data_IF_000700622073
#
_entry.id   IF_000700622073
#
_cell.length_a   1.000
_cell.length_b   1.000
_cell.length_c   1.000
_cell.angle_alpha   90.00
_cell.angle_beta   90.00
_cell.angle_gamma   90.00
#
_symmetry.space_group_name_H-M   'P 1'
#
loop_
_entity.id
_entity.type
_entity.pdbx_description
1 polymer ?
#
# COMPACT_ATOMS: atom_id res chain seq x y z
N UNK A 1 0.98 -1.06 13.50
CA UNK A 1 1.39 -0.01 14.01
C UNK A 1 0.60 1.38 13.81
N UNK A 2 0.61 2.21 14.48
CA UNK A 2 -0.34 3.55 14.68
C UNK A 2 -0.39 4.13 13.31
N UNK A 3 -1.22 4.89 12.78
CA UNK A 3 -1.79 6.47 12.24
C UNK A 3 -0.06 7.18 12.59
N UNK A 4 -0.39 7.77 13.92
CA UNK A 4 1.04 8.57 14.31
C UNK A 4 1.88 8.27 14.40
N UNK A 5 2.50 6.79 14.39
CA UNK A 5 3.67 6.25 14.54
C UNK A 5 4.01 6.41 12.74
N UNK A 6 3.11 6.19 11.90
CA UNK A 6 3.80 5.93 10.66
C UNK A 6 3.98 7.34 10.58
N UNK A 7 3.26 8.66 10.71
CA UNK A 7 3.79 9.63 9.97
C UNK A 7 4.75 10.53 10.71
N UNK A 8 5.21 9.95 12.27
CA UNK A 8 6.89 10.42 12.76
C UNK A 8 7.84 9.09 12.18
N UNK A 9 7.36 7.83 11.81
CA UNK A 9 8.97 6.97 11.51
C UNK A 9 8.92 8.03 9.95
N UNK A 10 7.78 8.38 9.01
CA UNK A 10 8.27 9.29 7.82
C UNK A 10 9.05 10.65 7.91
N UNK A 11 8.59 11.33 9.25
CA UNK A 11 8.80 12.82 9.27
C UNK A 11 10.34 12.81 9.84
N UNK A 12 10.32 11.67 10.71
CA UNK A 12 11.74 11.67 11.66
C UNK A 12 12.77 10.86 10.86
N UNK A 13 12.25 9.85 10.07
CA UNK A 13 13.50 8.67 9.13
C UNK A 13 13.16 9.29 7.62
N UNK A 14 12.56 9.49 6.82
CA UNK A 14 12.23 9.13 5.14
C UNK A 14 11.55 8.01 5.14
N UNK A 15 11.33 7.31 6.17
CA UNK A 15 11.16 5.70 5.43
C UNK A 15 10.00 5.19 4.66
N UNK A 16 10.23 4.31 3.91
CA UNK A 16 9.28 3.99 2.88
C UNK A 16 8.15 2.96 3.66
N UNK A 17 7.19 3.13 3.92
CA UNK A 17 6.34 2.33 4.50
C UNK A 17 5.46 1.31 3.46
N UNK A 18 5.69 0.51 3.74
CA UNK A 18 4.96 -0.85 2.89
C UNK A 18 3.31 -1.20 3.93
N UNK A 19 2.30 -0.86 2.85
CA UNK A 19 0.72 -1.49 2.61
C UNK A 19 0.66 -2.49 2.35
N UNK A 20 0.38 -3.49 2.73
CA UNK A 20 -0.73 -5.19 2.00
C UNK A 20 -2.02 -4.50 2.25
N UNK A 21 -2.69 -5.58 1.08
CA UNK A 21 -4.19 -5.73 1.00
C UNK A 21 -4.49 -5.68 1.99
N UNK A 22 -4.27 -7.44 3.12
CA UNK A 22 -5.03 -7.75 3.73
C UNK A 22 -4.39 -8.09 4.83
N UNK A 23 -4.87 -7.43 6.04
CA UNK A 23 -4.55 -8.12 7.24
C UNK A 23 -4.94 -9.55 7.52
N UNK A 24 -3.99 -10.99 8.13
CA UNK A 24 -4.47 -12.06 8.60
C UNK A 24 -5.15 -11.61 10.09
N UNK A 25 -6.51 -12.03 10.10
CA UNK A 25 -7.47 -12.26 11.57
C UNK A 25 -6.93 -13.58 12.03
N UNK A 26 -6.33 -14.65 11.91
CA UNK A 26 -5.84 -15.83 11.91
C UNK A 26 -7.66 -16.60 11.22
N UNK A 27 -7.15 -18.33 11.80
CA UNK A 27 -8.46 -19.17 11.35
C UNK A 27 -9.39 -19.09 9.75
N UNK A 28 -8.19 -18.46 9.15
CA UNK A 28 -8.23 -18.36 7.44
C UNK A 28 -9.24 -17.79 7.07
N UNK A 29 -9.36 -15.98 7.56
CA UNK A 29 -9.78 -15.16 8.09
C UNK A 29 -9.04 -13.91 7.46
N UNK A 30 -9.45 -12.66 6.91
CA UNK A 30 -8.30 -11.68 6.73
C UNK A 30 -9.57 -10.55 6.43
N UNK A 31 -8.75 -9.04 7.20
CA UNK A 31 -9.34 -7.76 6.72
C UNK A 31 -8.50 -7.09 5.70
N UNK A 32 -9.59 -6.07 5.04
CA UNK A 32 -8.94 -5.29 3.77
C UNK A 32 -8.63 -4.09 4.43
N UNK A 33 -7.09 -3.78 4.16
CA UNK A 33 -6.65 -2.47 4.81
C UNK A 33 -7.44 -1.47 4.02
N UNK A 34 -7.65 -1.54 2.73
CA UNK A 34 -7.67 -0.82 1.52
C UNK A 34 -8.07 0.83 2.15
N UNK A 35 -9.08 1.20 3.36
CA UNK A 35 -9.46 2.63 3.73
C UNK A 35 -8.20 2.90 4.88
N UNK A 36 -7.73 1.99 5.71
CA UNK A 36 -6.62 2.50 6.61
C UNK A 36 -5.46 2.75 5.26
N UNK A 37 -4.81 1.88 4.18
CA UNK A 37 -4.00 2.45 3.87
C UNK A 37 -4.36 3.76 2.96
N UNK A 38 -5.29 4.17 2.48
CA UNK A 38 -5.48 5.41 2.27
C UNK A 38 -5.48 6.23 2.88
N UNK A 39 -6.17 6.02 4.56
CA UNK A 39 -5.47 6.79 5.18
C UNK A 39 -3.94 7.36 5.63
N UNK A 40 -3.53 6.38 5.46
CA UNK A 40 -1.55 5.62 5.80
C UNK A 40 -0.79 7.11 4.31
N UNK A 41 -1.47 6.60 3.12
CA UNK A 41 -1.20 7.42 2.10
C UNK A 41 -1.55 9.12 1.95
N UNK A 42 -2.94 9.40 2.46
CA UNK A 42 -2.89 10.94 2.51
C UNK A 42 -2.02 11.45 3.70
N UNK A 43 -2.12 10.94 4.96
CA UNK A 43 -1.11 11.03 6.06
C UNK A 43 0.69 11.48 6.13
N UNK A 44 0.92 10.59 5.45
CA UNK A 44 2.16 9.91 5.52
C UNK A 44 2.86 10.37 3.99
N UNK A 45 2.05 10.83 2.76
CA UNK A 45 2.50 11.34 1.49
C UNK A 45 2.92 9.90 0.61
N UNK A 46 2.56 10.25 -0.80
CA UNK A 46 2.38 8.66 -1.55
C UNK A 46 4.03 8.52 -2.09
N UNK A 47 4.70 9.21 -1.76
CA UNK A 47 6.35 9.24 -1.70
C UNK A 47 6.95 8.49 -1.00
N UNK A 48 6.34 7.95 0.37
CA UNK A 48 6.81 7.42 1.33
C UNK A 48 5.54 6.13 1.90
N UNK A 49 4.74 5.58 1.00
CA UNK A 49 4.61 4.55 0.91
C UNK A 49 4.23 3.67 -0.11
N UNK A 50 4.85 2.31 0.11
CA UNK A 50 4.60 1.59 -0.77
C UNK A 50 3.75 0.47 -0.95
N UNK A 51 2.44 0.57 -1.71
CA UNK A 51 1.69 -0.54 -1.96
C UNK A 51 1.74 -2.02 -2.96
N UNK A 52 1.58 -2.99 -1.83
CA UNK A 52 1.77 -4.45 -1.84
C UNK A 52 0.26 -5.43 -1.83
N UNK A 53 0.42 -6.19 -2.28
CA UNK A 53 -0.70 -7.39 -1.93
C UNK A 53 -0.38 -8.07 -0.99
N UNK A 54 0.73 -9.04 -1.06
CA UNK A 54 1.10 -9.59 -0.23
C UNK A 54 0.39 -10.97 0.18
N UNK A 55 -0.18 -11.08 -1.54
CA UNK A 55 -0.99 -12.37 -1.76
C UNK A 55 -0.32 -13.73 -2.35
N UNK A 56 -1.35 -14.53 -1.75
CA UNK A 56 -0.59 -16.21 -1.80
C UNK A 56 -1.61 -17.09 -1.07
N UNK A 57 -2.32 -16.61 0.04
CA UNK A 57 -2.81 -17.38 0.89
C UNK A 57 -4.29 -17.67 0.19
N UNK A 58 -4.70 -19.05 0.39
CA UNK A 58 -6.50 -19.21 -0.11
C UNK A 58 -7.53 -18.80 0.12
N UNK A 59 -7.34 -18.14 1.24
CA UNK A 59 -8.66 -16.74 1.52
C UNK A 59 -8.51 -16.07 1.50
N UNK A 60 -7.39 -15.43 0.13
CA UNK A 60 -7.18 -14.00 -0.26
C UNK A 60 -7.94 -14.13 -1.27
N UNK A 61 -8.29 -12.96 -2.24
CA UNK A 61 -8.12 -12.96 -3.35
C UNK A 61 -6.86 -13.15 -4.02
N UNK A 62 -7.03 -13.79 -5.52
CA UNK A 62 -5.88 -13.97 -6.14
C UNK A 62 -4.85 -12.39 -6.24
N UNK A 63 -3.84 -12.46 -6.56
CA UNK A 63 -2.48 -11.47 -6.19
C UNK A 63 -3.20 -10.54 -7.24
N UNK A 64 -3.67 -10.45 -8.42
CA UNK A 64 -4.03 -10.12 -9.27
C UNK A 64 -5.57 -9.03 -9.27
N UNK A 65 -6.32 -10.15 -8.73
CA UNK A 65 -7.71 -9.38 -8.55
C UNK A 65 -7.60 -8.16 -7.11
N UNK A 66 -6.59 -8.86 -6.00
CA UNK A 66 -6.23 -7.93 -5.07
C UNK A 66 -6.02 -6.64 -5.28
N UNK A 67 -4.56 -6.84 -6.17
CA UNK A 67 -4.19 -5.51 -7.25
C UNK A 67 -5.12 -4.49 -7.42
N UNK A 68 -5.97 -5.07 -8.19
CA UNK A 68 -6.95 -4.68 -9.23
C UNK A 68 -8.21 -3.73 -8.22
N UNK A 69 -8.04 -4.51 -7.01
CA UNK A 69 -9.15 -3.88 -6.11
C UNK A 69 -8.78 -2.97 -5.63
N UNK A 70 -7.46 -2.61 -4.55
CA UNK A 70 -6.52 -2.04 -4.41
C UNK A 70 -6.33 -0.72 -5.26
N UNK A 71 -5.87 -0.77 -7.03
CA UNK A 71 -5.53 0.54 -7.36
C UNK A 71 -6.97 1.33 -7.99
N UNK A 72 -8.24 0.10 -8.05
CA UNK A 72 -9.61 0.64 -8.38
C UNK A 72 -9.79 1.85 -6.78
N UNK A 73 -10.07 0.86 -5.96
CA UNK A 73 -10.58 1.95 -4.60
C UNK A 73 -9.30 3.13 -4.88
N UNK A 74 -8.23 3.49 -4.47
CA UNK A 74 -7.71 4.37 -4.68
C UNK A 74 -8.20 5.16 -5.72
N UNK A 75 -8.09 5.03 -6.96
CA UNK A 75 -9.01 6.04 -7.91
C UNK A 75 -10.30 6.57 -7.69
N UNK A 76 -11.13 5.88 -7.18
CA UNK A 76 -12.27 6.12 -7.08
C UNK A 76 -12.08 6.74 -5.53
N UNK A 77 -11.34 7.21 -4.98
CA UNK A 77 -10.77 7.92 -4.01
C UNK A 77 -10.00 9.15 -4.13
N UNK A 78 -9.87 9.17 -5.55
CA UNK A 78 -9.44 10.58 -6.12
C UNK A 78 -7.94 10.72 -6.25
N UNK A 79 -7.45 9.46 -5.61
CA UNK A 79 -5.72 9.67 -5.59
C UNK A 79 -5.10 9.76 -7.53
N UNK A 80 -4.61 10.46 -7.31
CA UNK A 80 -4.07 10.56 -9.04
C UNK A 80 -3.38 9.49 -9.57
N UNK A 81 -3.52 8.74 -10.85
CA UNK A 81 -2.99 7.95 -11.55
C UNK A 81 -1.55 8.09 -11.06
N UNK A 82 -0.97 9.24 -11.55
CA UNK A 82 0.85 9.38 -11.05
C UNK A 82 1.38 9.01 -9.94
N UNK A 83 0.30 9.23 -9.08
CA UNK A 83 1.03 8.77 -7.52
C UNK A 83 0.46 7.69 -7.11
N UNK A 84 -0.19 6.42 -7.36
CA UNK A 84 -0.89 5.14 -8.13
C UNK A 84 0.13 4.89 -9.13
N UNK A 85 1.05 5.07 -9.85
CA UNK A 85 1.95 4.91 -10.59
C UNK A 85 3.19 4.85 -9.72
N UNK A 86 3.32 5.78 -9.07
CA UNK A 86 4.51 5.86 -8.11
C UNK A 86 4.98 4.92 -6.97
N UNK A 87 3.78 4.85 -6.39
CA UNK A 87 3.55 3.99 -4.84
C UNK A 87 3.88 2.07 -5.92
N UNK A 88 3.58 1.81 -7.02
CA UNK A 88 3.32 0.39 -7.49
C UNK A 88 4.44 0.09 -8.35
N UNK A 89 5.64 1.48 -8.72
CA UNK A 89 6.47 1.33 -9.80
C UNK A 89 7.65 1.91 -9.40
N UNK A 90 7.22 3.20 -9.08
CA UNK A 90 8.92 4.19 -8.99
C UNK A 90 9.53 3.19 -7.42
N UNK A 91 8.81 3.71 -6.22
CA UNK A 91 9.46 3.31 -5.32
C UNK A 91 10.39 2.03 -5.32
N UNK A 92 9.51 0.90 -5.98
CA UNK A 92 10.20 -0.31 -6.04
C UNK A 92 10.92 -0.45 -6.55
N UNK A 93 11.41 0.34 -8.23
CA UNK A 93 12.56 0.19 -9.48
C UNK A 93 13.84 0.82 -8.55
N UNK A 94 13.13 2.28 -7.78
CA UNK A 94 14.19 3.24 -6.77
C UNK A 94 15.33 2.00 -5.95
N UNK A 95 14.11 1.10 -4.69
CA UNK A 95 14.79 0.47 -4.08
C UNK A 95 15.40 -0.61 -4.71
N UNK A 96 15.13 -1.03 -5.91
CA UNK A 96 15.77 -2.46 -6.65
C UNK A 96 17.28 -1.88 -7.96
N UNK A 97 17.45 -0.09 -7.48
CA UNK A 97 18.14 0.29 -8.51
C UNK A 97 17.50 -0.06 -10.03
N UNK A 98 16.63 0.02 -10.42
CA UNK A 98 15.88 -0.36 -11.87
C UNK A 98 15.85 1.12 -12.31
N UNK A 99 16.19 1.55 -14.00
CA UNK A 99 15.82 2.53 -14.52
C UNK A 99 14.18 1.77 -15.50
N UNK A 100 13.36 2.84 -15.04
CA UNK A 100 11.79 2.86 -15.46
C UNK A 100 12.05 3.38 -16.89
#
# INVERSE_FOLDING_TARGET
MSLEDQIRLVKDYGVILEHCFAQPLGQGKYKSNLPMNLEAIKACGYKNVMISTDGGQVENPAWEDALYQYLQYLADHQIPEEQIYYMTHTIQAGLLNLTL
#
